data_IF_722661747758
#
_entry.id   IF_722661747758
#
_cell.length_a   1.000
_cell.length_b   1.000
_cell.length_c   1.000
_cell.angle_alpha   90.00
_cell.angle_beta   90.00
_cell.angle_gamma   90.00
#
_symmetry.space_group_name_H-M   'P 1'
#
loop_
_entity.id
_entity.type
_entity.pdbx_description
1 polymer ?
#
# COMPACT_ATOMS: atom_id res chain seq x y z
N UNK A 1 30.25 6.86 -4.02
CA UNK A 1 29.22 7.35 -3.01
C UNK A 1 28.80 8.47 -3.73
N UNK A 2 27.32 8.50 -4.84
CA UNK A 2 26.67 9.47 -5.55
C UNK A 2 26.06 10.51 -4.65
N UNK A 3 26.15 11.60 -4.15
CA UNK A 3 25.46 12.80 -3.77
C UNK A 3 24.82 12.52 -4.26
N UNK A 4 23.40 12.35 -4.17
CA UNK A 4 22.24 12.75 -4.22
C UNK A 4 21.95 14.31 -4.77
N UNK A 5 22.06 15.46 -5.41
CA UNK A 5 22.11 16.56 -5.51
C UNK A 5 20.58 16.96 -5.63
N UNK A 6 20.26 17.42 -4.38
CA UNK A 6 19.03 18.28 -4.13
C UNK A 6 18.09 19.24 -4.61
N UNK A 7 18.00 18.94 -5.59
CA UNK A 7 17.59 19.91 -6.77
C UNK A 7 16.68 21.10 -6.21
N UNK A 8 17.21 22.40 -6.67
CA UNK A 8 16.26 23.39 -6.06
C UNK A 8 14.53 23.35 -6.64
N UNK A 9 13.94 23.16 -5.45
CA UNK A 9 12.28 23.21 -6.03
C UNK A 9 11.72 23.99 -7.03
N UNK A 10 11.10 24.29 -8.14
CA UNK A 10 10.67 25.06 -9.33
C UNK A 10 10.22 25.89 -8.63
N UNK A 11 10.33 26.90 -9.12
CA UNK A 11 10.22 28.70 -8.98
C UNK A 11 9.07 29.33 -7.78
N UNK A 12 8.17 28.57 -7.90
CA UNK A 12 6.25 28.96 -7.36
C UNK A 12 5.36 27.59 -6.47
N UNK A 13 6.23 26.79 -5.95
CA UNK A 13 5.81 25.68 -5.01
C UNK A 13 5.82 26.34 -3.39
N UNK A 14 5.02 27.09 -2.98
CA UNK A 14 4.84 27.08 -1.55
C UNK A 14 5.20 26.46 -0.53
N UNK A 15 5.96 26.75 0.27
CA UNK A 15 5.72 25.33 1.95
C UNK A 15 4.85 25.07 1.87
N UNK A 16 3.57 25.50 1.77
CA UNK A 16 2.34 25.43 2.30
C UNK A 16 1.61 23.89 1.36
N UNK A 17 1.78 24.08 0.00
CA UNK A 17 1.73 23.20 -1.07
C UNK A 17 2.70 21.77 -0.70
N UNK A 18 3.66 21.92 -0.30
CA UNK A 18 4.58 21.40 0.14
C UNK A 18 4.28 20.28 1.03
N UNK A 19 3.91 21.17 1.92
CA UNK A 19 3.39 20.48 3.66
C UNK A 19 2.54 19.69 3.26
N UNK A 20 0.99 20.22 2.38
CA UNK A 20 0.24 19.61 2.34
C UNK A 20 0.54 18.29 1.40
N UNK A 21 0.77 18.27 0.68
CA UNK A 21 1.61 17.34 -0.30
C UNK A 21 2.22 15.83 0.46
N UNK A 22 3.16 16.22 1.62
CA UNK A 22 3.63 15.37 2.98
C UNK A 22 2.76 14.74 3.44
N UNK A 23 1.76 15.96 3.91
CA UNK A 23 0.82 15.18 4.94
C UNK A 23 -0.39 14.39 4.23
N UNK A 24 -0.69 14.54 3.13
CA UNK A 24 -1.33 13.56 1.86
C UNK A 24 -0.88 12.08 1.42
N UNK A 25 0.21 11.80 1.31
CA UNK A 25 1.46 11.21 1.24
C UNK A 25 1.14 10.36 2.74
N UNK A 26 1.45 10.91 3.54
CA UNK A 26 1.67 10.16 5.35
C UNK A 26 0.18 9.53 5.64
N UNK A 27 -1.21 10.12 5.22
CA UNK A 27 -2.51 9.61 5.15
C UNK A 27 -2.48 8.38 4.26
N UNK A 28 -2.24 8.65 2.99
CA UNK A 28 -2.34 7.46 1.98
C UNK A 28 -1.14 6.00 2.40
N UNK A 29 -0.32 6.50 2.85
CA UNK A 29 0.66 5.48 3.54
C UNK A 29 0.42 4.55 4.82
N UNK A 30 -0.57 5.54 5.86
CA UNK A 30 -1.48 5.07 7.06
C UNK A 30 -2.74 4.33 6.66
N UNK A 31 -3.25 4.88 5.47
CA UNK A 31 -4.46 3.89 4.81
C UNK A 31 -4.22 2.68 4.48
N UNK A 32 -2.96 2.88 3.27
CA UNK A 32 -2.48 1.82 3.31
C UNK A 32 -2.27 0.31 4.11
N UNK A 33 -1.63 0.84 5.18
CA UNK A 33 -0.69 0.12 6.31
C UNK A 33 -2.21 -0.44 6.80
N UNK A 34 -3.35 0.17 7.06
CA UNK A 34 -4.38 -0.06 7.87
C UNK A 34 -5.33 -1.20 6.78
N UNK A 35 -4.98 -0.82 5.53
CA UNK A 35 -5.78 -2.26 5.11
C UNK A 35 -4.87 -3.23 5.31
N UNK A 36 -3.94 -3.15 4.30
CA UNK A 36 -3.05 -4.41 4.69
C UNK A 36 -3.02 -5.06 6.45
N UNK A 37 -3.14 -4.31 7.28
CA UNK A 37 -3.75 -4.83 8.73
C UNK A 37 -4.56 -5.87 9.11
N UNK A 38 -6.21 -4.93 8.66
CA UNK A 38 -7.44 -5.55 8.42
C UNK A 38 -7.36 -6.87 7.66
N UNK A 39 -6.39 -7.07 6.48
CA UNK A 39 -6.71 -8.75 6.03
C UNK A 39 -5.64 -9.63 6.97
N UNK A 40 -4.48 -9.46 7.36
CA UNK A 40 -3.81 -10.09 8.14
C UNK A 40 -4.82 -10.36 9.66
N UNK A 41 -5.34 -9.40 10.29
CA UNK A 41 -6.38 -10.25 11.10
C UNK A 41 -7.12 -10.74 10.77
N UNK A 42 -7.77 -10.57 9.46
CA UNK A 42 -8.89 -11.15 9.11
C UNK A 42 -8.71 -12.69 8.27
N UNK A 43 -7.66 -12.91 7.96
CA UNK A 43 -7.23 -14.06 7.44
C UNK A 43 -6.20 -15.47 8.25
N UNK A 44 -5.56 -14.50 9.29
CA UNK A 44 -4.62 -15.02 10.10
C UNK A 44 -3.98 -15.97 9.62
N UNK A 45 -3.54 -15.42 8.49
CA UNK A 45 -2.56 -16.24 7.21
C UNK A 45 -1.67 -15.01 6.58
N UNK A 46 -0.42 -15.34 5.70
CA UNK A 46 -0.25 -14.63 4.78
C UNK A 46 -0.87 -14.51 3.32
N UNK A 47 -0.47 -13.15 2.74
CA UNK A 47 -1.08 -12.92 1.28
C UNK A 47 -0.53 -13.89 0.57
N UNK A 48 0.33 -14.78 0.93
CA UNK A 48 1.03 -15.76 -0.50
C UNK A 48 0.12 -17.21 0.02
N UNK A 49 -0.05 -17.35 1.45
CA UNK A 49 -1.07 -18.64 1.81
C UNK A 49 -2.69 -18.53 0.93
N UNK A 50 -3.02 -17.19 1.64
CA UNK A 50 -4.56 -16.63 1.01
C UNK A 50 -4.85 -17.56 -0.45
N UNK A 51 -3.60 -17.08 -1.23
CA UNK A 51 -3.73 -17.08 -3.19
C UNK A 51 -3.42 -18.45 -3.39
N UNK A 52 -2.43 -19.15 -2.96
CA UNK A 52 -2.15 -20.35 -2.84
C UNK A 52 -3.49 -21.21 -2.40
N UNK A 53 -3.96 -21.03 -1.57
CA UNK A 53 -5.21 -21.44 -1.12
C UNK A 53 -6.13 -21.57 -2.30
N UNK A 54 -6.97 -20.17 -2.94
CA UNK A 54 -7.57 -19.78 -4.09
C UNK A 54 -7.34 -20.73 -5.22
N UNK A 55 -6.10 -20.62 -5.17
CA UNK A 55 -5.62 -21.48 -6.41
C UNK A 55 -5.48 -22.82 -6.91
N UNK A 56 -5.98 -23.71 -5.32
CA UNK A 56 -6.51 -24.39 -5.36
C UNK A 56 -7.75 -25.28 -5.08
N UNK A 57 -8.73 -24.00 -5.10
CA UNK A 57 -9.89 -23.66 -5.36
C UNK A 57 -10.24 -24.22 -3.84
N UNK A 58 -9.14 -23.48 -2.57
CA UNK A 58 -10.00 -23.78 -1.79
C UNK A 58 -10.61 -22.70 -0.52
N UNK A 59 -11.69 -22.61 -0.47
CA UNK A 59 -12.41 -21.13 0.07
C UNK A 59 -13.80 -20.87 -0.83
N UNK A 60 -13.91 -19.19 -0.75
CA UNK A 60 -15.22 -19.16 -0.95
C UNK A 60 -14.44 -17.60 -2.02
N UNK A 61 -14.88 -18.28 -3.56
CA UNK A 61 -14.26 -17.33 -4.48
C UNK A 61 -14.92 -15.75 -3.82
N UNK A 62 -16.24 -15.51 -3.81
CA UNK A 62 -16.54 -14.57 -2.72
C UNK A 62 -16.40 -14.30 -1.57
N UNK A 63 -15.77 -13.78 -0.51
CA UNK A 63 -15.23 -12.68 -0.74
C UNK A 63 -13.55 -12.58 -0.78
N UNK A 64 -12.90 -14.21 -0.72
CA UNK A 64 -11.33 -14.29 -0.76
C UNK A 64 -10.71 -13.81 -1.93
N UNK A 65 -11.25 -13.97 -2.88
CA UNK A 65 -10.56 -13.10 -4.17
C UNK A 65 -10.48 -11.92 -4.21
N UNK A 66 -11.49 -11.06 -3.98
CA UNK A 66 -11.60 -9.58 -4.09
C UNK A 66 -10.09 -8.98 -3.11
N UNK A 67 -10.60 -9.33 -1.72
CA UNK A 67 -10.09 -9.63 -0.71
C UNK A 67 -8.58 -9.73 -1.13
N UNK A 68 -7.79 -10.87 -1.50
CA UNK A 68 -6.37 -11.22 -1.89
C UNK A 68 -5.68 -10.29 -3.20
N UNK A 69 -6.63 -9.36 -3.96
CA UNK A 69 -6.29 -8.35 -4.93
C UNK A 69 -6.48 -7.04 -4.17
N UNK A 70 -7.34 -6.76 -3.15
CA UNK A 70 -7.50 -5.82 -2.49
C UNK A 70 -6.47 -5.77 -1.70
N UNK A 71 -5.59 -6.23 -1.19
CA UNK A 71 -4.57 -6.55 -0.11
C UNK A 71 -3.28 -6.70 -0.93
N UNK A 72 -3.12 -7.46 -2.02
CA UNK A 72 -1.87 -7.49 -2.97
C UNK A 72 -1.47 -5.98 -3.51
N UNK A 73 -2.26 -5.46 -3.67
CA UNK A 73 -2.77 -3.97 -4.48
C UNK A 73 -1.95 -3.18 -3.58
N UNK A 74 -2.49 -2.67 -2.11
CA UNK A 74 -2.49 -2.28 -0.78
C UNK A 74 -1.09 -2.58 -0.78
N UNK A 75 0.13 -4.08 -0.68
CA UNK A 75 1.17 -4.06 -0.54
C UNK A 75 2.12 -3.52 -1.89
N UNK A 76 1.79 -3.53 -2.45
CA UNK A 76 2.31 -3.01 -4.15
C UNK A 76 2.70 -1.61 -4.17
N UNK A 77 1.32 -1.17 -3.41
CA UNK A 77 1.17 0.55 -3.61
C UNK A 77 2.38 0.76 -2.51
N UNK A 78 2.31 0.73 -1.20
CA UNK A 78 3.28 0.68 -0.17
C UNK A 78 4.98 0.40 -0.62
N UNK A 79 4.68 -0.23 -1.25
CA UNK A 79 6.70 -1.13 -1.81
C UNK A 79 6.81 0.52 -2.98
N UNK A 80 6.06 1.28 -3.51
CA UNK A 80 6.18 2.20 -4.52
C UNK A 80 6.51 3.55 -3.70
N UNK A 81 5.90 3.50 -2.47
CA UNK A 81 6.11 4.96 -1.70
C UNK A 81 7.48 5.39 -1.43
#
# INVERSE_FOLDING_TARGET
>A
MSQASVQPLPLRISSETMNRLLEEMRNREALLQAIIKRYEQRYGLSLEELEARLDRGEGSEHPDWEDSIEWRNALEALERT
#
